data_IF_504838595620
#
_entry.id   IF_504838595620
#
_cell.length_a   1.000
_cell.length_b   1.000
_cell.length_c   1.000
_cell.angle_alpha   90.00
_cell.angle_beta   90.00
_cell.angle_gamma   90.00
#
_symmetry.space_group_name_H-M   'P 1'
#
loop_
_entity.id
_entity.type
_entity.pdbx_description
1 polymer ?
#
# COMPACT_ATOMS: atom_id res chain seq x y z
N UNK A 1 -24.68 27.37 -3.76
CA UNK A 1 -24.80 26.08 -4.92
C UNK A 1 -26.11 25.47 -4.82
N UNK A 2 -27.30 25.14 -5.71
CA UNK A 2 -28.15 24.04 -5.29
C UNK A 2 -27.63 22.95 -5.00
N UNK A 3 -27.92 21.94 -4.12
CA UNK A 3 -27.34 20.61 -3.74
C UNK A 3 -27.43 19.58 -4.89
N UNK A 4 -26.23 18.81 -5.52
CA UNK A 4 -26.43 17.83 -6.52
C UNK A 4 -25.87 17.06 -6.22
N UNK A 5 -25.74 15.75 -6.57
CA UNK A 5 -25.18 14.28 -6.50
C UNK A 5 -24.78 13.88 -8.03
N UNK A 6 -23.94 13.23 -7.96
CA UNK A 6 -23.41 12.69 -9.21
C UNK A 6 -24.51 11.85 -9.77
N UNK A 7 -24.77 11.51 -11.17
CA UNK A 7 -26.01 10.95 -12.12
C UNK A 7 -25.29 9.09 -11.86
N UNK A 8 -23.98 8.74 -11.26
CA UNK A 8 -23.28 7.71 -11.76
C UNK A 8 -22.83 7.09 -10.00
N UNK A 9 -22.38 8.15 -9.56
CA UNK A 9 -21.72 7.71 -8.11
C UNK A 9 -22.74 8.58 -6.92
N UNK A 10 -22.03 8.20 -5.69
CA UNK A 10 -22.86 9.13 -4.21
C UNK A 10 -22.16 10.36 -4.30
N UNK A 11 -20.97 10.81 -4.97
CA UNK A 11 -19.97 11.79 -4.71
C UNK A 11 -21.58 13.01 -4.76
N UNK A 12 -21.49 14.29 -3.85
CA UNK A 12 -21.89 15.29 -3.98
C UNK A 12 -21.33 16.80 -3.97
N UNK A 13 -22.14 17.36 -3.95
CA UNK A 13 -21.49 18.82 -3.90
C UNK A 13 -21.47 19.38 -1.91
N UNK A 14 -21.42 18.08 -1.13
CA UNK A 14 -20.71 18.64 -0.01
C UNK A 14 -19.01 18.43 0.07
N UNK A 15 -18.65 18.28 -1.16
CA UNK A 15 -17.27 18.24 -1.60
C UNK A 15 -17.23 19.99 -2.08
N UNK A 16 -16.58 20.97 -1.44
CA UNK A 16 -16.46 21.91 -2.72
C UNK A 16 -15.47 22.49 -3.75
N UNK A 17 -14.96 21.50 -4.12
CA UNK A 17 -14.14 21.45 -5.13
C UNK A 17 -15.23 20.36 -6.61
N UNK A 18 -16.02 19.56 -6.01
CA UNK A 18 -16.64 18.97 -7.27
C UNK A 18 -17.21 19.17 -8.31
N UNK A 19 -16.57 18.40 -9.48
CA UNK A 19 -17.12 19.37 -10.91
C UNK A 19 -18.03 18.41 -10.87
N UNK A 20 -18.80 18.79 -11.71
CA UNK A 20 -19.56 17.45 -12.89
C UNK A 20 -20.06 18.14 -14.24
N UNK A 21 -19.72 17.35 -15.14
CA UNK A 21 -20.22 17.67 -16.24
C UNK A 21 -21.63 17.83 -16.50
N UNK A 22 -21.85 17.79 -17.92
CA UNK A 22 -23.15 18.38 -18.54
C UNK A 22 -23.99 16.86 -18.31
N UNK A 23 -24.06 16.19 -18.44
CA UNK A 23 -24.57 15.09 -17.95
C UNK A 23 -24.61 14.76 -16.54
N UNK A 24 -24.30 15.62 -15.70
CA UNK A 24 -24.37 15.34 -13.97
C UNK A 24 -23.40 14.25 -13.34
N UNK A 25 -22.32 14.07 -14.23
CA UNK A 25 -21.59 12.80 -13.76
C UNK A 25 -20.12 13.52 -13.41
N UNK A 26 -19.56 13.14 -12.23
CA UNK A 26 -18.83 13.71 -11.49
C UNK A 26 -17.00 13.65 -12.24
N UNK A 27 -16.34 14.48 -11.90
CA UNK A 27 -15.07 14.27 -12.41
C UNK A 27 -13.84 12.99 -11.76
N UNK A 28 -14.44 12.60 -10.85
CA UNK A 28 -13.86 11.44 -10.19
C UNK A 28 -14.48 10.06 -10.99
N UNK A 29 -15.85 9.97 -11.14
CA UNK A 29 -15.84 9.01 -12.28
C UNK A 29 -15.73 9.14 -14.10
N UNK A 30 -15.41 10.25 -13.87
CA UNK A 30 -15.31 10.45 -15.19
C UNK A 30 -13.12 10.52 -15.69
N UNK A 31 -12.35 10.66 -14.08
CA UNK A 31 -11.32 10.29 -14.13
C UNK A 31 -11.34 8.90 -14.06
N UNK A 32 -11.86 8.19 -13.86
CA UNK A 32 -11.96 6.60 -13.35
C UNK A 32 -12.26 5.78 -14.62
N UNK A 33 -13.17 6.66 -15.46
CA UNK A 33 -13.45 5.76 -17.09
C UNK A 33 -12.27 6.01 -18.37
N UNK A 34 -11.66 6.81 -17.95
CA UNK A 34 -10.91 7.89 -18.75
C UNK A 34 -9.02 7.03 -18.35
N UNK A 35 -8.76 7.08 -17.61
CA UNK A 35 -7.59 7.16 -16.81
C UNK A 35 -7.25 5.65 -15.85
N UNK A 36 -8.34 5.46 -14.75
CA UNK A 36 -7.86 4.23 -13.96
C UNK A 36 -8.42 2.82 -15.17
N UNK A 37 -9.76 2.89 -15.23
CA UNK A 37 -10.20 1.55 -16.31
C UNK A 37 -9.49 1.31 -16.99
N UNK A 38 -9.25 1.79 -17.95
CA UNK A 38 -7.90 1.41 -19.01
C UNK A 38 -6.99 0.84 -18.79
N UNK A 39 -6.32 1.30 -17.83
CA UNK A 39 -5.09 0.19 -17.26
C UNK A 39 -5.63 -0.12 -15.95
N UNK A 40 -6.37 -0.54 -15.50
CA UNK A 40 -6.78 -1.63 -14.78
C UNK A 40 -7.30 -2.93 -15.55
N UNK A 41 -6.18 -3.84 -15.60
CA UNK A 41 -6.33 -5.07 -16.49
C UNK A 41 -6.58 -6.29 -15.64
N UNK A 42 -8.32 -6.86 -14.86
CA UNK A 42 -8.33 -7.52 -14.04
C UNK A 42 -8.24 -8.81 -15.03
N UNK A 43 -8.35 -9.21 -16.65
CA UNK A 43 -8.64 -10.49 -17.34
C UNK A 43 -6.99 -11.23 -17.54
N UNK A 44 -7.53 -12.10 -18.42
CA UNK A 44 -6.21 -13.04 -19.14
C UNK A 44 -4.75 -11.86 -19.50
N UNK A 45 -5.49 -10.72 -19.86
CA UNK A 45 -3.67 -10.05 -20.19
C UNK A 45 -2.97 -9.75 -18.69
N UNK A 46 -3.80 -9.05 -18.18
CA UNK A 46 -3.33 -8.88 -16.64
C UNK A 46 -2.61 -9.54 -15.72
N UNK A 47 -3.49 -11.05 -15.72
CA UNK A 47 -2.02 -12.46 -14.94
C UNK A 47 -1.60 -12.32 -16.45
N UNK A 48 -1.28 -12.64 -17.28
CA UNK A 48 0.00 -12.72 -17.85
C UNK A 48 1.04 -11.55 -17.45
N UNK A 49 0.88 -10.04 -17.87
CA UNK A 49 1.60 -8.90 -17.38
C UNK A 49 2.31 -9.41 -16.05
N UNK A 50 1.35 -10.11 -15.20
CA UNK A 50 1.82 -10.29 -13.57
C UNK A 50 2.51 -11.81 -13.42
N UNK A 51 2.51 -12.35 -14.55
CA UNK A 51 3.59 -13.35 -14.92
C UNK A 51 4.72 -13.27 -15.19
N UNK A 52 4.73 -12.52 -16.46
CA UNK A 52 6.20 -11.72 -17.03
C UNK A 52 6.61 -11.16 -15.97
N UNK A 53 6.35 -9.99 -15.02
CA UNK A 53 6.85 -9.48 -14.08
C UNK A 53 7.67 -10.09 -12.92
N UNK A 54 6.94 -11.38 -12.77
CA UNK A 54 6.98 -11.90 -11.64
C UNK A 54 8.47 -12.80 -12.12
N UNK A 55 8.77 -13.44 -13.73
CA UNK A 55 9.94 -13.86 -14.23
C UNK A 55 11.02 -13.28 -14.34
N UNK A 56 10.54 -11.57 -14.39
CA UNK A 56 11.75 -10.24 -14.64
C UNK A 56 12.54 -10.35 -13.14
N UNK A 57 11.80 -10.37 -12.22
CA UNK A 57 12.22 -9.94 -10.46
C UNK A 57 12.78 -11.73 -10.62
N UNK A 58 12.46 -12.66 -10.74
CA UNK A 58 13.19 -13.91 -10.74
C UNK A 58 14.62 -13.72 -11.38
N UNK A 59 14.76 -13.42 -12.47
CA UNK A 59 15.99 -13.20 -12.92
C UNK A 59 17.05 -12.02 -12.70
N UNK A 60 16.06 -10.51 -12.06
CA UNK A 60 16.74 -10.23 -11.52
C UNK A 60 17.77 -10.26 -10.29
N UNK A 61 17.17 -11.17 -9.56
CA UNK A 61 17.49 -11.35 -7.96
C UNK A 61 17.73 -12.55 -7.91
N UNK A 62 18.58 -13.65 -9.26
CA UNK A 62 19.18 -14.75 -9.00
C UNK A 62 20.27 -14.91 -7.98
N UNK A 63 20.30 -15.96 -7.34
CA UNK A 63 21.26 -15.85 -6.46
C UNK A 63 21.05 -15.17 -5.17
N UNK A 64 20.57 -14.03 -4.84
CA UNK A 64 19.75 -13.37 -4.31
C UNK A 64 19.28 -14.32 -2.68
N UNK A 65 18.80 -13.44 -1.79
CA UNK A 65 17.94 -14.47 -0.62
C UNK A 65 16.81 -13.95 -0.90
N UNK A 66 16.35 -12.79 -1.08
CA UNK A 66 15.24 -12.16 -1.08
C UNK A 66 15.20 -11.61 -2.57
N UNK A 67 13.72 -11.88 -3.08
CA UNK A 67 13.20 -11.23 -4.78
C UNK A 67 12.91 -10.02 -4.80
N UNK A 68 12.25 -9.44 -3.35
CA UNK A 68 11.30 -8.20 -3.30
C UNK A 68 11.48 -8.44 -1.57
N UNK A 69 10.92 -6.57 -1.34
CA UNK A 69 10.99 -6.43 -0.08
C UNK A 69 9.24 -6.00 -0.22
N UNK A 70 8.31 -6.19 1.25
CA UNK A 70 6.72 -6.12 0.53
C UNK A 70 6.71 -4.96 2.18
N UNK A 71 5.75 -4.21 2.33
CA UNK A 71 5.34 -3.28 3.54
C UNK A 71 4.03 -4.31 3.95
N UNK A 72 4.25 -4.30 4.78
CA UNK A 72 3.11 -5.46 5.72
C UNK A 72 2.44 -4.32 6.62
N UNK A 73 1.65 -3.91 6.97
CA UNK A 73 0.21 -3.66 7.74
C UNK A 73 -0.64 -4.79 9.18
N UNK A 74 -1.06 -5.98 8.37
CA UNK A 74 -1.60 -6.54 9.17
C UNK A 74 -2.98 -6.31 8.66
N UNK A 75 -3.26 -5.32 7.60
CA UNK A 75 -4.20 -5.15 7.06
C UNK A 75 -5.18 -6.44 5.94
N UNK A 76 -5.79 -6.17 5.51
CA UNK A 76 -5.88 -7.06 3.91
C UNK A 76 -5.32 -7.16 2.81
N UNK A 77 -5.20 -5.79 2.40
CA UNK A 77 -4.76 -5.52 1.12
C UNK A 77 -2.94 -5.81 1.43
N UNK A 78 -2.52 -5.01 2.08
CA UNK A 78 -0.90 -5.75 2.17
C UNK A 78 -0.64 -6.98 2.43
N UNK A 79 -1.76 -7.99 3.46
CA UNK A 79 -1.92 -9.51 3.35
C UNK A 79 -2.05 -9.98 2.13
N UNK A 80 -2.83 -9.80 1.32
CA UNK A 80 -3.05 -10.06 -0.09
C UNK A 80 -2.50 -10.19 -1.24
N UNK A 81 -1.51 -8.94 -0.59
CA UNK A 81 -0.26 -8.73 -1.32
C UNK A 81 0.77 -9.62 -1.64
N UNK A 82 1.17 -10.28 -0.39
CA UNK A 82 2.47 -10.46 0.29
C UNK A 82 2.23 -12.14 -0.48
N UNK A 83 0.49 -12.58 -0.39
CA UNK A 83 -0.04 -13.87 -0.16
C UNK A 83 0.55 -14.07 -2.34
N UNK A 84 -0.39 -12.96 -2.74
CA UNK A 84 0.06 -12.64 -4.36
C UNK A 84 1.90 -13.31 -4.80
N UNK A 85 2.22 -12.02 -4.19
CA UNK A 85 3.97 -12.53 -4.21
C UNK A 85 4.28 -13.97 -3.77
N UNK A 86 4.42 -14.51 -2.53
CA UNK A 86 4.85 -15.64 -2.37
C UNK A 86 4.04 -16.85 -3.40
N UNK A 87 2.48 -16.93 -3.47
CA UNK A 87 2.00 -18.20 -3.88
C UNK A 87 2.06 -17.95 -5.24
N UNK A 88 1.17 -16.79 -5.73
CA UNK A 88 0.91 -16.99 -7.07
C UNK A 88 2.25 -16.56 -8.13
N UNK A 89 2.86 -15.20 -7.83
CA UNK A 89 4.59 -15.15 -8.46
C UNK A 89 5.32 -16.22 -8.37
N UNK A 90 5.23 -16.86 -7.47
CA UNK A 90 6.51 -17.79 -6.63
C UNK A 90 7.59 -16.90 -6.04
N UNK A 91 7.24 -15.78 -5.76
CA UNK A 91 8.60 -14.75 -5.25
C UNK A 91 9.27 -15.23 -3.60
N UNK A 92 9.93 -15.01 -3.46
CA UNK A 92 10.50 -15.12 -1.92
C UNK A 92 10.76 -14.01 -1.45
N UNK A 93 9.72 -13.53 -0.73
CA UNK A 93 9.24 -11.99 -0.19
C UNK A 93 10.06 -12.01 0.93
N UNK A 94 10.69 -10.74 1.33
CA UNK A 94 11.08 -10.43 2.72
C UNK A 94 9.65 -9.60 2.83
N UNK A 95 8.86 -9.91 4.11
CA UNK A 95 8.11 -9.00 4.51
C UNK A 95 8.41 -7.44 5.82
N UNK A 96 7.85 -6.51 5.27
CA UNK A 96 8.63 -5.54 6.17
C UNK A 96 7.60 -4.84 6.91
N UNK A 97 7.54 -4.91 8.39
CA UNK A 97 6.27 -4.26 9.54
C UNK A 97 7.31 -2.96 9.63
N UNK A 98 6.62 -2.23 10.13
CA UNK A 98 7.22 -0.84 10.89
C UNK A 98 5.98 -0.79 12.22
N UNK A 99 6.39 -0.86 13.56
CA UNK A 99 6.10 -0.87 14.55
C UNK A 99 6.17 0.66 14.90
N UNK A 100 5.42 1.40 14.42
CA UNK A 100 5.01 3.12 15.47
C UNK A 100 4.02 3.26 16.19
N UNK A 101 4.19 2.05 17.28
CA UNK A 101 3.43 1.95 18.65
C UNK A 101 1.70 2.36 18.33
N UNK A 102 1.09 1.71 16.96
CA UNK A 102 -0.27 1.99 16.95
C UNK A 102 -0.66 0.50 16.81
N UNK A 103 0.22 -0.46 16.73
CA UNK A 103 -0.36 -1.89 16.25
C UNK A 103 -1.63 -1.98 17.70
N UNK A 104 -2.57 -2.57 17.28
CA UNK A 104 -3.54 -3.73 17.69
C UNK A 104 -3.03 -4.90 17.43
N UNK A 105 -3.52 -5.85 18.59
CA UNK A 105 -2.90 -7.12 19.02
C UNK A 105 -3.66 -7.96 17.38
N UNK A 106 -5.10 -7.74 16.83
CA UNK A 106 -5.44 -8.10 16.19
C UNK A 106 -4.73 -7.87 14.86
N UNK A 107 -3.80 -6.86 14.22
CA UNK A 107 -3.08 -6.84 13.16
C UNK A 107 -1.58 -7.69 13.07
N UNK A 108 -0.77 -7.25 14.93
CA UNK A 108 0.20 -8.41 15.18
C UNK A 108 -0.38 -9.42 15.15
N UNK A 109 -1.77 -10.31 15.35
CA UNK A 109 -1.93 -11.88 15.35
C UNK A 109 -2.27 -12.00 13.50
N UNK A 110 -2.38 -10.83 13.11
CA UNK A 110 -2.84 -11.25 11.46
C UNK A 110 -1.15 -11.00 10.68
N UNK A 111 -0.66 -10.60 11.48
CA UNK A 111 1.19 -10.69 10.88
C UNK A 111 1.71 -11.79 10.80
N UNK A 112 1.34 -12.42 12.06
CA UNK A 112 2.23 -13.45 12.57
C UNK A 112 1.37 -14.82 11.62
N UNK A 113 0.69 -14.83 11.86
CA UNK A 113 -0.70 -16.09 11.24
C UNK A 113 -0.26 -16.17 9.28
N UNK A 114 -0.05 -14.97 9.04
CA UNK A 114 0.30 -14.51 7.21
C UNK A 114 1.90 -14.99 7.09
N UNK A 115 2.87 -14.64 7.96
CA UNK A 115 4.08 -15.18 8.19
C UNK A 115 3.84 -16.69 8.13
N UNK A 116 3.53 -17.44 8.72
CA UNK A 116 3.92 -18.98 9.41
C UNK A 116 2.64 -19.73 7.93
N UNK A 117 1.86 -19.15 7.65
CA UNK A 117 0.52 -19.35 6.55
C UNK A 117 1.82 -19.66 5.30
N UNK A 118 2.76 -18.79 5.29
CA UNK A 118 3.22 -18.27 3.46
C UNK A 118 4.17 -18.96 4.00
N UNK A 119 5.50 -19.26 4.93
CA UNK A 119 6.56 -19.60 5.31
C UNK A 119 7.22 -18.79 5.04
N UNK A 120 7.44 -17.43 4.98
CA UNK A 120 8.79 -16.40 4.47
C UNK A 120 8.88 -15.57 5.63
N UNK A 121 10.17 -15.19 5.42
CA UNK A 121 10.87 -13.96 6.45
C UNK A 121 9.70 -12.59 7.24
N UNK A 122 10.07 -12.23 8.23
CA UNK A 122 9.49 -11.29 8.67
C UNK A 122 10.79 -10.40 9.17
N UNK A 123 10.78 -9.21 9.02
CA UNK A 123 11.30 -7.78 9.74
C UNK A 123 10.59 -7.28 10.36
N UNK A 124 10.96 -6.86 11.66
CA UNK A 124 10.00 -5.43 11.87
C UNK A 124 10.88 -4.66 12.39
N UNK A 125 10.65 -3.20 12.06
CA UNK A 125 11.41 -1.71 12.29
C UNK A 125 11.01 -1.30 13.64
N UNK A 126 11.56 -0.84 14.56
CA UNK A 126 10.44 -0.52 15.60
C UNK A 126 10.72 1.00 16.14
N UNK A 127 9.83 1.85 15.67
CA UNK A 127 10.06 3.17 15.61
C UNK A 127 10.16 4.10 17.21
N UNK A 128 10.89 5.29 17.58
CA UNK A 128 10.77 5.65 18.77
C UNK A 128 9.13 6.70 18.89
N UNK A 129 8.39 6.02 19.77
CA UNK A 129 7.36 6.38 20.12
C UNK A 129 7.25 7.73 20.41
N UNK A 130 8.47 8.10 21.70
CA UNK A 130 7.93 9.24 22.31
C UNK A 130 8.56 10.40 21.16
N UNK A 131 9.27 10.05 19.67
CA UNK A 131 9.31 11.36 19.14
C UNK A 131 8.51 10.93 17.80
N UNK A 132 7.44 10.20 17.33
CA UNK A 132 6.74 9.66 16.59
C UNK A 132 4.87 10.33 17.39
N UNK A 133 4.93 10.20 18.66
CA UNK A 133 3.85 10.75 19.34
C UNK A 133 4.06 12.21 19.87
N UNK A 134 5.43 12.69 19.79
CA UNK A 134 5.54 14.28 19.91
C UNK A 134 5.08 15.19 18.37
N UNK A 135 6.13 14.37 17.50
CA UNK A 135 5.57 14.65 16.03
C UNK A 135 4.34 14.91 15.83
N UNK A 136 3.27 13.34 15.85
CA UNK A 136 2.22 14.12 15.89
C UNK A 136 1.11 14.24 16.19
N UNK A 137 1.29 14.87 17.83
CA UNK A 137 0.91 15.66 18.54
C UNK A 137 1.12 17.44 18.17
N UNK A 138 2.48 17.88 17.35
CA UNK A 138 2.45 18.93 16.80
C UNK A 138 1.85 19.12 15.46
N UNK A 139 1.38 17.73 14.65
CA UNK A 139 0.77 17.88 13.29
C UNK A 139 -1.15 18.43 13.76
N UNK A 140 -1.19 17.31 15.23
CA UNK A 140 -2.54 17.97 15.34
C UNK A 140 -2.83 19.89 15.79
N UNK A 141 -1.87 19.88 16.76
CA UNK A 141 -1.78 21.50 17.33
C UNK A 141 -1.63 22.23 16.05
N UNK A 142 -0.94 22.20 14.76
CA UNK A 142 -0.68 23.01 14.08
C UNK A 142 -2.45 22.72 12.61
N UNK A 143 -3.26 21.75 13.12
CA UNK A 143 -4.16 21.94 12.35
C UNK A 143 -4.43 21.51 10.87
N UNK A 144 -3.11 20.34 10.77
CA UNK A 144 -3.10 19.86 9.14
C UNK A 144 -4.08 18.53 9.61
N UNK A 145 -4.81 18.86 8.10
CA UNK A 145 -6.02 17.95 8.51
C UNK A 145 -5.39 16.13 8.10
N UNK A 146 -3.98 15.98 7.63
CA UNK A 146 -3.59 14.74 6.89
C UNK A 146 -2.85 14.16 8.75
N UNK A 147 -3.54 13.39 9.81
CA UNK A 147 -3.07 13.00 10.45
C UNK A 147 -1.48 11.93 10.59
N UNK A 148 -1.58 11.26 9.74
CA UNK A 148 -0.92 10.08 8.62
C UNK A 148 0.49 10.22 8.45
N UNK A 149 0.33 11.65 7.92
CA UNK A 149 1.96 11.76 7.22
C UNK A 149 3.02 11.40 7.93
N UNK A 150 3.39 11.98 9.25
CA UNK A 150 4.29 11.59 10.12
C UNK A 150 4.37 10.14 9.69
N UNK A 151 3.92 9.14 10.33
CA UNK A 151 3.98 7.86 10.21
C UNK A 151 4.25 7.47 8.96
N UNK A 152 3.29 7.31 8.03
CA UNK A 152 3.53 7.18 6.91
C UNK A 152 4.98 7.28 6.16
N UNK A 153 5.23 8.68 6.07
CA UNK A 153 6.84 8.68 5.99
C UNK A 153 7.80 7.89 6.72
N UNK A 154 8.04 7.73 7.98
CA UNK A 154 8.43 6.87 8.36
C UNK A 154 8.07 5.72 8.27
N UNK A 155 7.49 4.64 7.93
CA UNK A 155 6.79 3.70 6.89
C UNK A 155 7.42 3.53 6.12
N UNK A 156 7.36 4.38 4.76
CA UNK A 156 8.29 4.22 3.52
C UNK A 156 9.58 4.48 3.56
N UNK A 157 10.19 5.79 4.53
CA UNK A 157 11.53 6.21 4.47
C UNK A 157 12.31 4.64 5.29
N UNK A 158 11.42 4.05 6.31
CA UNK A 158 12.37 2.88 6.87
C UNK A 158 12.54 1.81 6.33
N UNK A 159 11.41 1.32 5.24
CA UNK A 159 11.34 0.05 4.32
C UNK A 159 12.09 0.53 2.94
N UNK A 160 12.50 1.65 2.48
CA UNK A 160 13.34 2.10 1.42
C UNK A 160 15.45 2.07 1.76
N UNK A 161 14.79 2.34 3.29
CA UNK A 161 16.56 2.65 3.49
C UNK A 161 16.84 1.27 4.22
N UNK A 162 15.99 0.16 4.61
CA UNK A 162 16.26 -1.23 4.69
C UNK A 162 16.30 -1.52 3.67
N UNK A 163 15.74 -1.68 2.16
CA UNK A 163 15.60 -1.89 0.83
C UNK A 163 17.12 -1.97 0.18
N UNK A 164 17.83 -0.39 0.42
CA UNK A 164 18.79 -0.07 0.15
C UNK A 164 19.94 -0.72 0.49
N UNK A 165 20.10 -0.80 2.41
CA UNK A 165 21.52 -1.10 2.87
C UNK A 165 21.22 -2.98 2.52
N UNK A 166 20.50 -3.41 2.19
CA UNK A 166 20.26 -5.26 2.06
C UNK A 166 20.39 -5.23 0.77
N UNK A 167 20.67 -3.90 -0.22
CA UNK A 167 20.30 -4.29 -1.92
C UNK A 167 19.27 -5.24 -2.43
N UNK A 168 18.40 -5.00 -1.65
CA UNK A 168 17.16 -5.83 -2.29
C UNK A 168 16.40 -4.78 -3.14
N UNK A 169 16.41 -4.79 -4.22
CA UNK A 169 16.05 -4.30 -5.77
C UNK A 169 14.34 -3.32 -6.17
N UNK A 170 13.93 -5.27 -5.72
CA UNK A 170 12.30 -4.57 -5.91
C UNK A 170 11.44 -4.59 -4.82
N UNK A 171 10.82 -3.45 -4.84
CA UNK A 171 9.52 -3.30 -3.31
C UNK A 171 8.36 -2.97 -4.07
N UNK A 172 7.53 -4.08 -3.42
CA UNK A 172 6.04 -3.96 -3.94
C UNK A 172 5.07 -3.85 -2.80
N UNK A 173 4.35 -2.49 -2.69
CA UNK A 173 3.42 -1.92 -2.04
C UNK A 173 2.11 -1.78 -2.67
#
# INVERSE_FOLDING_TARGET
MSYKICTHCIMDTSDPHIQFDDHGVCEYCNNFKTTIQPNWDTGAQGAAALAHMAEQIKADTQGKEFDAIIGLSGGLDSSYAAYIAAKKMGLRPLLFHVDAGWNTDQAVGNIEKLVDGLGVDLYTEVINWEEMKDLQVAFLKAGIPDQDIPQDTAFFSALYQFARKNKIKHVIT
#
